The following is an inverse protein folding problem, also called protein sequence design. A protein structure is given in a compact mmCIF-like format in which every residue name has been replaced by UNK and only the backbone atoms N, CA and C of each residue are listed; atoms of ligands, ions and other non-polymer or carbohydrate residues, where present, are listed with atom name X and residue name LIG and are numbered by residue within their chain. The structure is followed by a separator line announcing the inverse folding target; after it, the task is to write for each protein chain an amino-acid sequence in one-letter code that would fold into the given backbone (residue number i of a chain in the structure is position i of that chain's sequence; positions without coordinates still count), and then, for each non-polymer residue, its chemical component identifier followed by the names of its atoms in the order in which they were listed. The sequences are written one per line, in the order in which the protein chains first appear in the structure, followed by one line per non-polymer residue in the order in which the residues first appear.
data_IF_006178783705
#
_entry.id   IF_006178783705
#
_cell.length_a   1.000
_cell.length_b   1.000
_cell.length_c   1.000
_cell.angle_alpha   90.00
_cell.angle_beta   90.00
_cell.angle_gamma   90.00
#
_symmetry.space_group_name_H-M   'P 1'
#
loop_
_entity.id
_entity.type
_entity.pdbx_description
1 polymer ?
#
# COMPACT_ATOMS: atom_id res chain seq x y z
N UNK A 1 -29.41 -1.12 -27.59
CA UNK A 1 -28.32 -1.48 -28.45
C UNK A 1 -27.02 -1.05 -27.54
N UNK A 2 -26.30 -1.11 -26.55
CA UNK A 2 -25.45 -0.36 -25.80
C UNK A 2 -24.50 -2.34 -25.43
N UNK A 3 -23.18 -1.86 -26.17
CA UNK A 3 -22.39 -2.79 -25.72
C UNK A 3 -21.68 -1.82 -24.80
N UNK A 4 -21.62 -2.04 -24.07
CA UNK A 4 -20.21 -1.82 -22.98
C UNK A 4 -19.18 -2.15 -23.39
N UNK A 5 -18.49 -1.33 -23.96
CA UNK A 5 -16.89 -1.71 -24.01
C UNK A 5 -16.16 -1.94 -22.73
N UNK A 6 -16.02 -3.19 -22.44
CA UNK A 6 -14.49 -3.69 -22.00
C UNK A 6 -13.59 -3.55 -22.74
N UNK A 7 -13.01 -2.62 -22.26
CA UNK A 7 -11.51 -2.12 -22.34
C UNK A 7 -10.30 -1.69 -20.71
N UNK A 8 -9.86 -2.62 -20.88
CA UNK A 8 -8.50 -2.84 -20.26
C UNK A 8 -8.22 -1.86 -19.19
N UNK A 9 -8.53 -2.55 -17.47
CA UNK A 9 -7.82 -1.41 -16.75
C UNK A 9 -6.66 -2.24 -16.51
N UNK A 10 -6.13 -2.83 -17.39
CA UNK A 10 -4.38 -3.87 -17.35
C UNK A 10 -3.13 -2.46 -17.87
N UNK A 11 -4.13 -1.65 -18.80
CA UNK A 11 -3.52 -0.78 -19.82
C UNK A 11 -2.80 0.59 -18.83
N UNK A 12 -3.89 1.09 -17.59
CA UNK A 12 -3.71 2.60 -17.03
C UNK A 12 -2.84 2.32 -16.18
N UNK A 13 -2.65 1.12 -15.40
CA UNK A 13 -1.85 0.67 -14.29
C UNK A 13 -0.06 1.17 -14.44
N UNK A 14 -0.19 0.62 -15.72
CA UNK A 14 1.29 0.83 -16.31
C UNK A 14 1.49 2.13 -16.70
N UNK A 15 0.72 3.06 -16.98
CA UNK A 15 1.11 4.17 -17.32
C UNK A 15 1.07 5.59 -16.17
N UNK A 16 0.40 4.86 -15.01
CA UNK A 16 0.71 5.45 -13.57
C UNK A 16 1.91 5.20 -13.23
N UNK A 17 2.19 4.05 -13.45
CA UNK A 17 3.90 3.27 -12.76
C UNK A 17 4.77 4.35 -13.39
N UNK A 18 4.76 4.05 -14.79
CA UNK A 18 5.20 5.46 -15.52
C UNK A 18 6.00 6.41 -15.47
N UNK A 19 4.53 7.36 -15.26
CA UNK A 19 4.76 8.41 -14.63
C UNK A 19 5.15 8.88 -13.23
N UNK A 20 5.09 7.98 -12.10
CA UNK A 20 5.36 7.99 -10.65
C UNK A 20 7.11 7.63 -11.02
N UNK A 21 8.05 6.93 -11.67
CA UNK A 21 8.96 6.72 -12.36
C UNK A 21 9.95 8.12 -12.62
N UNK A 22 8.93 8.93 -13.20
CA UNK A 22 9.38 9.86 -14.13
C UNK A 22 9.86 11.25 -13.08
N UNK A 23 8.89 11.39 -12.03
CA UNK A 23 8.35 12.10 -10.92
C UNK A 23 9.53 12.12 -9.92
N UNK A 24 9.79 10.51 -9.76
CA UNK A 24 10.98 10.60 -8.67
C UNK A 24 12.68 10.67 -8.91
N UNK A 25 12.73 10.83 -10.15
CA UNK A 25 14.29 10.86 -10.64
C UNK A 25 14.82 12.63 -10.57
N UNK A 26 14.39 13.44 -9.65
CA UNK A 26 14.92 14.75 -9.00
C UNK A 26 14.59 15.08 -7.96
N UNK A 27 16.02 14.76 -7.19
CA UNK A 27 17.01 15.16 -6.42
C UNK A 27 18.18 14.36 -5.98
N UNK A 28 18.50 14.42 -6.29
CA UNK A 28 20.11 14.24 -5.89
C UNK A 28 20.97 15.22 -5.36
N UNK A 29 20.50 15.73 -4.35
CA UNK A 29 21.41 16.94 -2.88
C UNK A 29 22.76 16.22 -3.27
N UNK A 30 23.50 16.59 -3.86
CA UNK A 30 25.03 16.45 -4.03
C UNK A 30 25.50 17.55 -2.65
N UNK A 31 25.74 17.53 -1.84
CA UNK A 31 26.46 18.07 -0.84
C UNK A 31 28.09 17.92 -1.15
N UNK A 32 28.72 18.25 -1.86
CA UNK A 32 29.81 17.94 -2.03
C UNK A 32 31.08 19.68 -1.64
N UNK A 33 31.46 18.96 -0.25
CA UNK A 33 32.04 20.36 0.92
C UNK A 33 33.26 21.18 -0.57
N UNK A 34 33.28 21.81 -0.44
CA UNK A 34 33.69 23.26 -1.43
C UNK A 34 35.14 23.01 -0.81
N UNK A 35 36.03 22.25 -1.97
CA UNK A 35 37.59 22.00 -1.50
C UNK A 35 38.32 23.17 -2.47
N UNK A 36 38.50 24.02 -2.04
CA UNK A 36 39.72 25.37 -2.65
C UNK A 36 40.68 24.96 -3.66
N UNK A 37 40.86 25.03 -4.83
CA UNK A 37 40.98 24.39 -5.74
C UNK A 37 42.98 24.60 -6.65
N UNK A 38 43.29 24.34 -4.98
CA UNK A 38 45.30 24.44 -4.65
C UNK A 38 44.98 23.11 -3.74
N UNK A 39 44.80 22.30 -3.01
CA UNK A 39 44.74 20.36 -2.85
C UNK A 39 45.43 19.81 -3.91
N UNK A 40 46.41 19.97 -3.98
CA UNK A 40 47.47 19.06 -4.70
C UNK A 40 46.67 17.36 -4.19
N UNK A 41 45.63 16.70 -5.50
CA UNK A 41 44.43 15.35 -5.73
C UNK A 41 45.38 14.14 -5.23
N UNK A 42 46.62 14.28 -5.58
CA UNK A 42 47.13 13.16 -5.41
C UNK A 42 47.72 13.17 -3.29
N UNK A 43 47.79 14.23 -2.84
CA UNK A 43 47.91 14.18 -1.18
C UNK A 43 46.11 13.80 -0.80
N UNK A 44 45.45 14.54 -1.54
CA UNK A 44 43.83 14.11 -0.72
C UNK A 44 43.23 12.86 -0.71
N UNK A 45 43.90 12.34 -2.04
CA UNK A 45 43.27 10.72 -2.41
C UNK A 45 44.12 9.95 -1.37
N UNK A 46 45.21 10.34 -1.08
CA UNK A 46 46.00 9.39 0.10
C UNK A 46 45.49 9.43 1.41
N UNK A 47 45.07 10.81 1.89
CA UNK A 47 44.48 11.20 3.04
C UNK A 47 43.22 10.53 3.35
N UNK A 48 42.63 10.19 2.08
CA UNK A 48 40.76 9.12 1.97
C UNK A 48 41.40 7.68 2.05
N UNK A 49 42.71 7.15 1.59
CA UNK A 49 42.80 5.90 1.58
C UNK A 49 42.31 5.09 2.46
N UNK A 50 42.48 5.06 3.52
CA UNK A 50 41.65 4.67 5.17
C UNK A 50 39.71 4.61 4.87
N UNK A 51 39.58 5.37 4.76
CA UNK A 51 38.10 5.69 4.34
C UNK A 51 37.40 4.81 2.88
N UNK A 52 38.44 4.41 2.11
CA UNK A 52 37.76 3.19 1.21
C UNK A 52 38.10 1.93 1.54
N UNK A 53 39.53 1.51 2.30
CA UNK A 53 39.42 0.34 2.91
C UNK A 53 38.22 0.41 3.87
N UNK A 54 37.76 1.11 4.72
CA UNK A 54 36.81 1.23 5.85
C UNK A 54 35.42 0.54 4.85
N UNK A 55 35.27 1.28 4.04
CA UNK A 55 33.99 1.43 2.72
C UNK A 55 34.14 -0.10 2.42
N UNK A 56 35.09 -0.60 2.09
CA UNK A 56 34.91 -2.07 1.01
C UNK A 56 34.62 -2.81 2.19
N UNK A 57 34.83 -2.69 3.43
CA UNK A 57 34.96 -3.52 4.64
C UNK A 57 33.63 -3.64 5.41
N UNK A 58 32.67 -2.56 4.61
CA UNK A 58 30.94 -2.07 5.31
C UNK A 58 30.26 -2.91 4.34
N UNK A 59 30.77 -3.53 3.00
CA UNK A 59 30.18 -4.42 1.47
C UNK A 59 29.77 -5.62 2.59
N UNK A 60 28.74 -6.57 2.58
CA UNK A 60 28.93 -8.07 2.92
C UNK A 60 29.68 -8.96 2.03
N UNK A 61 30.29 -9.68 2.19
CA UNK A 61 31.30 -10.59 1.20
C UNK A 61 30.16 -11.29 0.12
N UNK A 62 29.02 -11.45 0.30
CA UNK A 62 28.04 -12.26 -0.05
C UNK A 62 27.73 -11.45 -1.29
N UNK A 63 28.13 -10.36 -1.45
CA UNK A 63 27.96 -9.66 -3.07
C UNK A 63 29.05 -9.64 -4.01
N UNK A 64 30.54 -10.41 -3.90
CA UNK A 64 31.15 -10.55 -4.51
C UNK A 64 31.81 -12.04 -4.48
N UNK A 65 31.31 -12.69 -3.55
CA UNK A 65 31.24 -14.05 -3.57
C UNK A 65 30.06 -14.74 -4.53
N UNK A 66 30.26 -15.13 -5.13
CA UNK A 66 29.05 -16.40 -6.05
C UNK A 66 28.32 -17.09 -4.85
N UNK A 67 27.65 -16.60 -4.18
CA UNK A 67 26.69 -17.24 -3.15
C UNK A 67 25.89 -18.12 -3.71
N UNK A 68 25.83 -19.01 -3.30
CA UNK A 68 24.73 -20.56 -4.24
C UNK A 68 23.29 -19.82 -3.89
N UNK A 69 23.00 -20.10 -4.64
CA UNK A 69 21.44 -18.91 -5.88
C UNK A 69 20.51 -19.76 -4.69
N UNK A 70 20.44 -20.29 -3.53
CA UNK A 70 19.67 -20.89 -2.47
C UNK A 70 19.27 -20.16 -1.26
N UNK A 71 20.25 -18.84 -1.20
CA UNK A 71 19.57 -18.17 -0.15
C UNK A 71 19.40 -16.31 -0.09
N UNK A 72 18.55 -16.42 -1.43
CA UNK A 72 18.06 -14.79 -1.84
C UNK A 72 16.93 -15.43 -0.80
N UNK A 73 16.12 -14.70 -0.53
CA UNK A 73 14.95 -14.21 0.19
C UNK A 73 14.26 -13.55 -0.89
N UNK A 74 14.53 -13.13 -1.75
CA UNK A 74 12.84 -12.37 -2.53
C UNK A 74 13.06 -13.41 -3.79
N UNK A 75 12.31 -14.19 -2.90
CA UNK A 75 11.37 -15.10 -3.80
C UNK A 75 10.50 -14.65 -5.08
N UNK A 76 11.23 -15.00 -5.87
CA UNK A 76 10.14 -15.03 -7.18
C UNK A 76 9.18 -15.75 -7.30
N UNK A 77 8.18 -15.42 -6.79
CA UNK A 77 6.90 -16.32 -6.11
C UNK A 77 7.14 -17.86 -6.25
N UNK A 78 6.08 -17.87 -5.43
CA UNK A 78 5.63 -19.59 -5.65
C UNK A 78 6.09 -20.18 -6.98
N UNK A 79 6.24 -21.53 -7.43
CA UNK A 79 6.49 -22.16 -8.25
C UNK A 79 5.62 -21.97 -8.95
N UNK A 80 5.72 -22.42 -10.21
CA UNK A 80 4.57 -22.42 -11.53
C UNK A 80 3.38 -23.38 -10.77
N UNK A 81 4.04 -24.62 -10.50
CA UNK A 81 3.30 -25.61 -10.37
C UNK A 81 2.71 -25.63 -8.76
N UNK A 82 3.12 -24.83 -7.85
CA UNK A 82 2.68 -24.12 -6.46
C UNK A 82 1.92 -22.91 -6.37
N UNK A 83 1.51 -22.03 -7.55
CA UNK A 83 1.01 -20.87 -8.29
C UNK A 83 -0.14 -21.58 -8.48
N UNK A 84 0.04 -22.77 -9.28
CA UNK A 84 -1.31 -23.49 -9.90
C UNK A 84 -2.13 -24.31 -9.07
N UNK A 85 -1.79 -24.64 -7.86
CA UNK A 85 -2.15 -25.49 -6.71
C UNK A 85 -3.23 -24.38 -6.17
N UNK A 86 -2.45 -23.67 -5.85
CA UNK A 86 -3.46 -22.77 -4.82
C UNK A 86 -4.37 -22.09 -5.30
N UNK A 87 -4.21 -21.18 -7.15
CA UNK A 87 -5.14 -21.04 -7.58
C UNK A 87 -6.33 -22.17 -7.54
N UNK A 88 -5.90 -23.34 -8.17
CA UNK A 88 -7.04 -24.62 -8.12
C UNK A 88 -7.64 -24.20 -6.98
N UNK A 89 -6.98 -24.45 -5.62
CA UNK A 89 -7.98 -24.78 -4.19
C UNK A 89 -8.73 -23.20 -4.38
N UNK A 90 -8.33 -22.03 -4.62
CA UNK A 90 -9.13 -20.73 -4.22
C UNK A 90 -10.42 -20.54 -4.83
N UNK A 91 -10.03 -21.42 -6.25
CA UNK A 91 -11.61 -21.71 -7.50
C UNK A 91 -12.34 -22.45 -6.60
N UNK A 92 -11.82 -23.86 -6.23
CA UNK A 92 -12.60 -24.56 -5.46
C UNK A 92 -13.75 -24.11 -4.44
N UNK A 93 -12.82 -22.98 -3.55
CA UNK A 93 -13.17 -22.58 -2.33
C UNK A 93 -15.01 -21.91 -2.85
N UNK A 94 -14.34 -21.26 -3.59
CA UNK A 94 -15.58 -19.72 -4.08
C UNK A 94 -16.55 -20.81 -4.22
N UNK A 95 -16.06 -21.50 -5.26
CA UNK A 95 -17.74 -22.79 -5.94
C UNK A 95 -18.18 -23.38 -4.94
N UNK A 96 -17.33 -23.83 -3.48
CA UNK A 96 -18.07 -24.39 -2.77
C UNK A 96 -18.88 -23.39 -2.12
N UNK A 97 -18.66 -21.96 -1.56
CA UNK A 97 -19.21 -21.06 -0.99
C UNK A 97 -20.48 -20.78 -1.51
N UNK A 98 -20.38 -20.72 -3.06
CA UNK A 98 -21.50 -20.11 -3.96
C UNK A 98 -22.46 -21.34 -3.81
N UNK A 99 -22.23 -22.07 -4.03
CA UNK A 99 -23.04 -23.76 -3.48
C UNK A 99 -23.78 -23.80 -2.71
N UNK A 100 -22.73 -23.72 -1.71
CA UNK A 100 -23.62 -23.22 -0.09
C UNK A 100 -24.48 -22.45 0.50
N UNK A 101 -24.24 -21.58 -0.26
CA UNK A 101 -24.93 -19.98 -0.45
C UNK A 101 -26.59 -20.24 -0.95
N UNK A 102 -26.52 -21.30 -2.12
CA UNK A 102 -27.48 -21.57 -2.75
C UNK A 102 -28.25 -22.57 -2.30
N UNK A 103 -27.51 -23.59 -1.51
CA UNK A 103 -28.44 -24.83 -0.79
C UNK A 103 -29.25 -24.57 0.24
N UNK A 104 -30.58 -24.84 0.02
CA UNK A 104 -31.52 -24.77 1.14
C UNK A 104 -31.21 -25.68 1.91
N UNK A 105 -30.98 -26.75 1.88
CA UNK A 105 -30.34 -27.24 3.04
C UNK A 105 -29.12 -26.97 4.08
N UNK A 106 -28.53 -26.04 3.30
CA UNK A 106 -26.90 -25.72 4.22
C UNK A 106 -26.81 -24.19 4.26
N UNK A 107 -28.16 -23.71 4.10
CA UNK A 107 -28.18 -21.94 4.59
C UNK A 107 -27.63 -21.86 5.90
N UNK A 108 -26.71 -22.22 6.36
CA UNK A 108 -26.42 -21.82 8.27
C UNK A 108 -27.19 -20.92 8.61
N UNK A 109 -27.88 -20.93 8.90
CA UNK A 109 -28.55 -19.76 9.88
C UNK A 109 -29.90 -19.46 8.42
N UNK A 110 -31.04 -19.95 8.86
CA UNK A 110 -32.47 -18.99 8.32
C UNK A 110 -32.21 -18.30 8.48
N UNK A 111 -32.90 -17.13 7.94
CA UNK A 111 -33.13 -15.54 8.17
C UNK A 111 -33.95 -15.35 9.80
N UNK A 112 -35.13 -16.87 9.64
CA UNK A 112 -35.59 -17.38 10.75
C UNK A 112 -34.68 -17.12 12.11
N UNK A 113 -33.64 -18.23 11.96
CA UNK A 113 -32.70 -18.59 13.24
C UNK A 113 -31.87 -17.47 13.71
N UNK A 114 -31.29 -16.42 12.13
CA UNK A 114 -30.51 -15.30 12.60
C UNK A 114 -31.18 -14.48 13.76
N UNK A 115 -33.03 -14.19 13.15
CA UNK A 115 -33.67 -13.42 14.42
C UNK A 115 -33.77 -13.82 15.77
N UNK A 116 -34.05 -15.22 15.83
CA UNK A 116 -34.38 -15.64 16.71
C UNK A 116 -32.56 -15.75 18.09
N UNK A 117 -31.23 -15.86 17.15
CA UNK A 117 -30.53 -15.55 17.70
C UNK A 117 -30.44 -14.27 18.20
N UNK A 118 -30.66 -13.21 17.47
CA UNK A 118 -30.20 -11.76 17.88
C UNK A 118 -31.17 -11.34 19.04
N UNK A 119 -32.47 -11.82 19.21
CA UNK A 119 -33.41 -11.68 20.54
C UNK A 119 -33.11 -12.33 21.53
N UNK A 120 -32.37 -13.67 21.76
CA UNK A 120 -31.38 -14.56 22.68
C UNK A 120 -30.19 -14.03 23.09
N UNK A 121 -29.41 -13.36 22.05
CA UNK A 121 -28.15 -12.86 22.19
C UNK A 121 -28.61 -10.68 23.53
N UNK A 122 -29.62 -10.66 22.65
CA UNK A 122 -30.16 -9.11 23.63
C UNK A 122 -30.91 -9.65 24.64
N UNK A 123 -31.35 -10.46 24.79
CA UNK A 123 -32.09 -10.84 26.19
C UNK A 123 -31.24 -11.41 27.03
N UNK A 124 -29.86 -11.84 26.42
CA UNK A 124 -28.62 -12.50 27.42
C UNK A 124 -27.82 -10.84 27.67
N UNK A 125 -27.35 -9.84 27.10
CA UNK A 125 -27.09 -8.54 27.19
C UNK A 125 -27.87 -7.68 28.07
N UNK A 126 -29.03 -8.02 28.65
CA UNK A 126 -29.65 -7.25 29.42
C UNK A 126 -29.72 -7.75 31.15
N UNK A 127 -29.35 -9.04 31.38
CA UNK A 127 -28.96 -9.05 32.32
C UNK A 127 -27.45 -9.52 33.49
N UNK A 128 -27.00 -8.94 32.58
CA UNK A 128 -25.01 -8.54 32.69
C UNK A 128 -24.67 -7.19 33.08
N UNK A 129 -25.35 -6.58 33.89
CA UNK A 129 -24.68 -5.43 34.89
C UNK A 129 -24.22 -4.45 33.97
N UNK A 130 -24.49 -3.07 34.78
CA UNK A 130 -24.17 -1.84 34.30
C UNK A 130 -22.97 -0.99 34.55
N UNK A 131 -22.02 -0.88 33.31
CA UNK A 131 -21.32 -0.04 33.81
C UNK A 131 -21.01 0.73 32.23
N UNK A 132 -21.35 2.33 32.47
CA UNK A 132 -21.39 3.35 31.67
C UNK A 132 -20.21 3.46 31.15
N UNK A 133 -19.88 3.80 29.83
CA UNK A 133 -19.05 3.62 29.19
C UNK A 133 -18.59 4.79 28.38
N UNK A 134 -18.88 6.24 29.12
CA UNK A 134 -18.77 7.59 28.04
C UNK A 134 -17.48 7.42 27.19
N UNK A 135 -17.98 7.34 25.75
CA UNK A 135 -16.81 7.88 24.92
C UNK A 135 -16.90 9.35 24.27
N UNK A 136 -16.08 9.77 24.72
CA UNK A 136 -15.56 11.25 24.89
C UNK A 136 -15.34 11.54 23.49
N UNK A 137 -15.92 12.66 22.92
CA UNK A 137 -15.66 13.46 21.53
C UNK A 137 -14.51 13.92 21.49
N UNK A 138 -13.62 13.77 21.48
CA UNK A 138 -12.24 14.57 20.93
C UNK A 138 -11.77 14.15 19.42
N UNK A 139 -12.58 14.74 18.52
CA UNK A 139 -11.70 15.31 17.62
C UNK A 139 -13.19 16.65 17.20
N UNK A 140 -12.40 17.77 17.61
CA UNK A 140 -12.94 19.01 17.50
C UNK A 140 -11.64 19.49 16.50
N UNK A 141 -11.91 19.39 14.99
CA UNK A 141 -11.18 19.94 14.63
C UNK A 141 -11.61 20.05 12.72
N UNK A 142 -13.21 19.71 12.72
CA UNK A 142 -13.86 19.63 11.61
C UNK A 142 -15.26 21.32 11.88
N UNK A 143 -14.02 22.05 11.60
CA UNK A 143 -14.69 23.51 10.81
C UNK A 143 -14.99 23.02 9.25
N UNK A 144 -15.94 22.87 9.33
CA UNK A 144 -16.63 22.78 8.27
C UNK A 144 -15.98 23.81 6.74
N UNK A 145 -15.69 23.09 5.33
CA UNK A 145 -16.51 23.34 4.39
C UNK A 145 -17.07 22.49 3.61
N UNK A 146 -18.23 21.90 3.99
CA UNK A 146 -19.52 21.53 3.45
C UNK A 146 -19.95 22.48 2.64
N UNK A 147 -19.58 23.27 2.29
CA UNK A 147 -20.03 24.44 0.93
C UNK A 147 -19.95 23.71 -0.04
N UNK A 148 -21.03 23.13 -0.76
CA UNK A 148 -20.83 22.51 -2.23
C UNK A 148 -20.75 23.55 -3.18
N UNK A 149 -19.20 24.11 -2.84
CA UNK A 149 -18.87 24.85 -4.16
C UNK A 149 -18.89 24.80 -5.51
N UNK A 150 -19.69 25.30 -6.45
CA UNK A 150 -20.22 25.23 -8.17
C UNK A 150 -18.63 25.23 -8.34
N UNK A 151 -18.60 24.48 -9.30
CA UNK A 151 -17.17 24.36 -10.32
C UNK A 151 -16.17 25.29 -10.81
N UNK A 152 -17.14 26.60 -11.53
CA UNK A 152 -16.56 27.82 -11.63
C UNK A 152 -16.16 28.27 -10.28
N UNK A 153 -16.41 28.52 -9.14
CA UNK A 153 -15.86 29.29 -8.20
C UNK A 153 -14.70 28.26 -7.69
N UNK A 154 -14.57 27.42 -7.71
CA UNK A 154 -13.31 26.29 -7.70
C UNK A 154 -12.49 27.00 -8.51
N UNK A 155 -12.28 26.91 -9.80
CA UNK A 155 -12.00 27.45 -11.05
C UNK A 155 -10.68 29.22 -10.46
N UNK A 156 -12.13 29.91 -9.85
CA UNK A 156 -11.67 31.20 -9.68
C UNK A 156 -10.46 31.51 -8.20
N UNK A 157 -11.37 30.37 -7.62
CA UNK A 157 -10.11 30.06 -6.27
C UNK A 157 -8.68 30.27 -6.97
N UNK A 158 -8.48 28.72 -7.72
CA UNK A 158 -7.47 28.30 -8.38
C UNK A 158 -6.37 29.42 -8.81
N UNK A 159 -6.99 29.85 -9.58
CA UNK A 159 -6.55 30.96 -10.80
C UNK A 159 -5.92 32.70 -9.35
N UNK A 160 -7.00 32.88 -8.74
CA UNK A 160 -6.44 33.80 -7.86
C UNK A 160 -5.11 33.32 -6.61
N UNK A 161 -4.85 32.00 -6.15
CA UNK A 161 -4.04 31.46 -5.22
C UNK A 161 -2.83 31.64 -6.33
N UNK A 162 -2.85 31.32 -7.93
CA UNK A 162 -1.72 31.43 -8.70
C UNK A 162 -1.28 32.53 -8.96
N UNK A 163 -2.11 33.61 -8.84
CA UNK A 163 -1.13 35.21 -9.15
C UNK A 163 -0.95 35.87 -7.97
N UNK A 164 -0.97 34.67 -6.42
CA UNK A 164 -0.59 35.29 -5.73
C UNK A 164 0.78 35.08 -5.31
N UNK A 165 0.97 34.39 -5.95
CA UNK A 165 2.84 33.58 -6.28
C UNK A 165 3.83 33.89 -7.07
#
# INVERSE_FOLDING_TARGET
MLRLLVVDDMELDCLIFLEFLEEMGKKKQFLFGESDPDIDLKSLLHQHSLLFDKLIKLVPAKFYLPTDEKEKPWFHGLSKGAKASAKKEARENIKKARRERLDPEKSSTTTLDLLMQNLEKEKSNSESDGEEVEINPMVSGLENDDQSVTYEELRQRLHRKIEEL
#
